data_IF_068460960905
#
_entry.id   IF_068460960905
#
_cell.length_a   1.000
_cell.length_b   1.000
_cell.length_c   1.000
_cell.angle_alpha   90.00
_cell.angle_beta   90.00
_cell.angle_gamma   90.00
#
_symmetry.space_group_name_H-M   'P 1'
#
loop_
_entity.id
_entity.type
_entity.pdbx_description
1 polymer ?
#
# COMPACT_ATOMS: atom_id res chain seq x y z
N UNK A 1 2.93 6.17 12.07
CA UNK A 1 2.44 6.74 11.08
C UNK A 1 2.35 7.93 11.85
N UNK A 2 3.47 9.11 11.92
CA UNK A 2 3.62 9.80 12.44
C UNK A 2 3.49 10.86 11.09
N UNK A 3 1.98 11.73 11.24
CA UNK A 3 1.55 12.58 10.69
C UNK A 3 2.01 14.04 10.27
N UNK A 4 3.11 14.28 11.13
CA UNK A 4 3.74 15.76 11.22
C UNK A 4 5.50 15.41 12.09
N UNK A 5 6.13 14.39 11.59
CA UNK A 5 7.78 14.50 12.29
C UNK A 5 8.59 15.78 11.81
N UNK A 6 8.07 17.08 11.75
CA UNK A 6 9.09 17.79 11.17
C UNK A 6 10.53 18.32 12.40
N UNK A 7 10.32 17.74 13.56
CA UNK A 7 11.22 17.55 14.56
C UNK A 7 11.17 15.82 15.11
N UNK A 8 12.61 15.62 14.38
CA UNK A 8 13.01 14.25 15.14
C UNK A 8 13.70 14.30 16.59
N UNK A 9 13.54 12.82 17.44
CA UNK A 9 14.18 12.76 18.49
C UNK A 9 15.49 13.37 18.44
N UNK A 10 16.21 13.04 17.85
CA UNK A 10 17.74 13.30 17.46
C UNK A 10 18.04 14.83 17.16
N UNK A 11 17.32 15.32 16.71
CA UNK A 11 17.15 16.88 16.27
C UNK A 11 16.84 17.76 17.27
N UNK A 12 16.00 16.87 18.49
CA UNK A 12 15.84 17.21 19.32
C UNK A 12 16.97 17.45 20.57
N UNK A 13 17.35 16.36 20.85
CA UNK A 13 18.26 15.76 21.99
C UNK A 13 19.73 17.02 21.20
N UNK A 14 20.47 16.84 19.86
CA UNK A 14 21.21 18.15 18.98
C UNK A 14 20.63 19.79 19.40
N UNK A 15 19.37 19.81 19.95
CA UNK A 15 19.43 21.33 19.60
C UNK A 15 18.40 21.89 21.10
N UNK A 16 18.77 21.56 22.17
CA UNK A 16 18.50 21.62 23.58
C UNK A 16 17.55 23.12 23.58
N UNK A 17 18.43 24.19 23.29
CA UNK A 17 18.46 25.61 23.35
C UNK A 17 17.25 26.27 22.74
N UNK A 18 16.78 24.96 21.19
CA UNK A 18 16.04 25.97 20.67
C UNK A 18 14.42 24.92 20.58
N UNK A 19 14.47 24.22 21.26
CA UNK A 19 13.13 23.63 21.71
C UNK A 19 11.79 24.43 21.89
N UNK A 20 11.97 25.29 22.38
CA UNK A 20 11.07 26.19 23.21
C UNK A 20 10.67 26.96 22.20
N UNK A 21 11.27 27.22 20.79
CA UNK A 21 10.94 28.40 20.24
C UNK A 21 10.34 27.37 18.77
N UNK A 22 11.56 25.80 18.43
CA UNK A 22 10.82 25.47 17.69
C UNK A 22 9.64 24.34 17.48
N UNK A 23 9.44 24.01 19.01
CA UNK A 23 8.27 23.30 18.97
C UNK A 23 7.07 23.92 18.80
N UNK A 24 6.79 25.14 19.47
CA UNK A 24 5.54 26.03 18.67
C UNK A 24 5.37 26.11 17.26
N UNK A 25 6.40 26.93 16.96
CA UNK A 25 6.73 26.68 15.28
C UNK A 25 6.31 25.52 14.42
N UNK A 26 6.91 23.73 14.73
CA UNK A 26 5.84 22.88 14.27
C UNK A 26 5.03 22.62 14.55
N UNK A 27 4.49 23.02 15.28
CA UNK A 27 2.68 23.18 15.65
C UNK A 27 2.12 24.21 14.79
N UNK A 28 2.62 24.85 14.72
CA UNK A 28 1.93 26.22 14.29
C UNK A 28 1.73 25.61 12.31
N UNK A 29 2.60 25.54 12.03
CA UNK A 29 2.59 24.50 10.90
C UNK A 29 2.11 23.70 10.63
N UNK A 30 1.65 22.74 11.33
CA UNK A 30 0.62 21.48 11.44
C UNK A 30 -0.63 22.10 11.35
N UNK A 31 -1.03 23.32 12.00
CA UNK A 31 -2.36 23.62 11.86
C UNK A 31 -2.94 24.49 10.68
N UNK A 32 -1.44 25.34 10.16
CA UNK A 32 -1.20 26.00 8.36
C UNK A 32 -1.86 24.35 7.24
N UNK A 33 -0.81 23.61 8.05
CA UNK A 33 -1.22 22.26 6.88
C UNK A 33 -2.97 21.47 7.09
N UNK A 34 -3.50 21.67 8.65
CA UNK A 34 -4.73 21.84 8.74
C UNK A 34 -5.77 22.71 7.62
N UNK A 35 -5.55 23.69 7.97
CA UNK A 35 -6.06 24.70 7.57
C UNK A 35 -5.51 24.97 5.58
N UNK A 36 -5.16 24.78 5.30
CA UNK A 36 -4.77 24.73 4.04
C UNK A 36 -5.25 23.39 3.23
N UNK A 37 -5.33 22.30 3.87
CA UNK A 37 -5.53 20.92 3.41
C UNK A 37 -7.09 20.55 3.87
N UNK A 38 -7.63 21.50 4.63
CA UNK A 38 -8.92 21.21 5.52
C UNK A 38 -9.26 19.70 5.56
N UNK A 39 -8.31 18.84 6.12
CA UNK A 39 -8.52 17.34 6.65
C UNK A 39 -9.95 17.29 7.17
N UNK A 40 -10.69 16.41 7.05
CA UNK A 40 -12.29 15.85 7.46
C UNK A 40 -11.81 14.67 9.27
N UNK A 41 -10.87 14.24 8.47
CA UNK A 41 -10.24 12.88 9.94
C UNK A 41 -9.03 13.02 9.80
N UNK A 42 -8.77 13.17 11.25
CA UNK A 42 -6.98 13.19 11.64
C UNK A 42 -6.73 11.95 12.53
N UNK A 43 -5.70 11.26 12.10
CA UNK A 43 -5.47 10.17 13.33
C UNK A 43 -4.31 10.18 13.91
N UNK A 44 -4.75 10.49 15.40
CA UNK A 44 -3.69 10.88 15.92
C UNK A 44 -3.17 10.12 17.02
N UNK A 45 -1.87 10.02 17.03
CA UNK A 45 -1.13 8.82 17.62
C UNK A 45 0.31 8.90 18.02
N UNK A 46 0.23 10.56 19.05
CA UNK A 46 1.19 10.91 20.04
C UNK A 46 1.31 10.56 21.18
N UNK A 47 0.37 9.29 21.53
CA UNK A 47 0.74 8.74 22.72
C UNK A 47 1.26 7.43 22.99
N UNK A 48 2.56 8.08 23.11
CA UNK A 48 3.38 6.86 23.89
C UNK A 48 4.25 7.41 24.86
N UNK A 49 4.23 6.74 25.84
CA UNK A 49 5.62 7.44 26.72
C UNK A 49 6.85 6.31 26.60
N UNK A 50 7.92 6.74 25.84
CA UNK A 50 8.77 7.26 27.22
C UNK A 50 9.39 9.02 26.20
N UNK A 51 8.37 9.70 26.03
CA UNK A 51 8.39 11.21 25.41
C UNK A 51 8.63 11.79 26.76
N UNK A 52 9.62 11.80 27.16
CA UNK A 52 10.25 12.48 28.20
C UNK A 52 9.52 14.15 28.25
N UNK A 53 8.91 14.31 29.01
CA UNK A 53 8.79 16.10 29.19
C UNK A 53 9.74 17.22 28.90
N UNK A 54 10.78 16.54 29.49
CA UNK A 54 12.36 17.16 29.10
C UNK A 54 12.64 17.20 28.15
N UNK A 55 12.59 16.68 27.07
CA UNK A 55 12.61 16.70 25.65
C UNK A 55 11.77 17.16 25.01
N UNK A 56 10.28 17.15 24.85
CA UNK A 56 9.82 17.61 23.84
C UNK A 56 8.93 19.08 24.94
N UNK A 57 9.29 19.19 26.09
CA UNK A 57 8.78 20.12 26.82
C UNK A 57 7.45 20.06 26.92
N UNK A 58 6.77 21.86 27.34
CA UNK A 58 5.26 21.49 27.27
C UNK A 58 5.28 23.17 26.59
N UNK A 59 4.37 23.44 26.19
CA UNK A 59 3.69 24.71 25.39
C UNK A 59 2.22 24.42 25.48
N UNK A 60 1.91 25.65 25.56
CA UNK A 60 0.11 25.92 25.40
C UNK A 60 -0.91 26.59 24.37
N UNK A 61 -1.37 25.58 23.71
CA UNK A 61 -2.32 26.21 23.01
C UNK A 61 -3.32 24.99 22.53
N UNK A 62 -4.57 26.09 22.49
CA UNK A 62 -6.02 25.43 22.69
C UNK A 62 -6.39 24.47 21.60
N UNK A 63 -5.87 24.43 21.06
CA UNK A 63 -5.62 23.01 19.70
C UNK A 63 -4.73 21.85 20.16
N UNK A 64 -3.94 22.10 21.12
CA UNK A 64 -3.11 21.13 21.17
C UNK A 64 -4.14 19.93 22.29
N UNK A 65 -4.75 19.98 23.00
CA UNK A 65 -5.98 18.69 23.89
C UNK A 65 -6.85 18.29 22.78
N UNK A 66 -7.40 18.71 21.81
CA UNK A 66 -8.09 18.83 20.63
C UNK A 66 -7.51 17.36 19.64
N UNK A 67 -6.14 18.13 19.52
CA UNK A 67 -5.53 17.25 18.40
C UNK A 67 -4.57 16.19 19.13
N UNK A 68 -4.31 16.18 20.29
CA UNK A 68 -3.68 15.06 21.32
C UNK A 68 -4.31 13.71 21.56
N UNK A 69 -3.51 13.00 21.80
CA UNK A 69 -4.26 11.37 22.08
C UNK A 69 -3.51 10.89 23.13
N UNK A 70 -4.70 10.13 24.26
CA UNK A 70 -3.97 9.28 25.23
C UNK A 70 -4.41 7.39 24.78
N UNK A 71 -3.26 6.94 25.48
CA UNK A 71 -4.06 5.14 25.72
C UNK A 71 -5.02 5.09 25.94
N UNK A 72 -5.86 5.67 26.86
CA UNK A 72 -6.87 5.44 27.20
C UNK A 72 -8.17 5.82 26.45
N UNK A 73 -7.99 6.94 25.36
CA UNK A 73 -9.02 7.61 24.58
C UNK A 73 -8.78 6.20 23.07
N UNK A 74 -7.27 5.76 22.84
CA UNK A 74 -7.01 4.92 21.74
C UNK A 74 -8.00 3.75 22.01
N UNK A 75 -7.53 2.98 23.43
CA UNK A 75 -8.34 1.81 23.70
C UNK A 75 -9.47 2.08 23.51
N UNK A 76 -10.15 2.98 23.72
CA UNK A 76 -11.94 3.24 23.93
C UNK A 76 -11.94 3.50 22.43
N UNK A 77 -11.17 3.67 21.70
CA UNK A 77 -11.67 3.85 20.03
C UNK A 77 -12.22 4.91 20.50
N UNK A 78 -12.21 6.53 20.85
CA UNK A 78 -12.69 7.27 20.61
C UNK A 78 -12.35 8.32 19.77
N UNK A 79 -13.72 9.10 18.78
CA UNK A 79 -13.61 9.86 18.40
C UNK A 79 -14.11 11.69 18.78
N UNK A 80 -13.04 12.74 18.77
CA UNK A 80 -13.27 13.35 19.34
C UNK A 80 -13.88 14.65 17.71
N UNK A 81 -15.18 15.17 17.81
CA UNK A 81 -15.27 15.86 16.94
C UNK A 81 -14.82 17.46 16.88
N UNK A 82 -14.79 18.31 16.56
CA UNK A 82 -14.49 19.78 16.60
C UNK A 82 -14.28 20.87 15.57
N UNK A 83 -14.79 22.26 15.31
CA UNK A 83 -14.38 22.86 14.87
C UNK A 83 -13.40 23.39 14.47
N UNK A 84 -12.50 23.75 13.78
CA UNK A 84 -11.08 24.65 13.36
C UNK A 84 -11.61 25.17 12.15
N UNK A 85 -11.55 26.59 12.28
CA UNK A 85 -12.17 27.84 11.69
C UNK A 85 -13.37 27.49 10.75
N UNK A 86 -13.38 27.17 9.32
CA UNK A 86 -14.26 26.97 8.51
C UNK A 86 -14.77 25.75 8.23
N UNK A 87 -13.97 24.97 8.89
CA UNK A 87 -14.36 23.44 8.70
C UNK A 87 -14.79 22.58 10.10
N UNK A 88 -15.42 21.26 10.04
CA UNK A 88 -15.20 20.02 11.17
C UNK A 88 -14.65 19.00 10.65
N UNK A 89 -13.34 18.76 11.91
CA UNK A 89 -12.78 17.44 12.08
C UNK A 89 -13.11 16.71 12.70
N UNK A 90 -13.16 15.50 12.51
CA UNK A 90 -13.26 13.85 13.26
C UNK A 90 -11.54 13.84 13.65
N UNK A 91 -11.17 14.05 15.18
CA UNK A 91 -10.13 13.58 15.59
C UNK A 91 -9.97 11.85 15.99
N UNK A 92 -9.78 10.90 15.59
CA UNK A 92 -9.60 9.72 15.80
C UNK A 92 -8.44 9.50 16.58
N UNK A 93 -8.58 8.70 17.95
CA UNK A 93 -7.68 8.85 18.88
C UNK A 93 -6.78 7.44 19.02
N UNK A 94 -5.69 7.52 18.38
CA UNK A 94 -4.60 6.39 18.03
C UNK A 94 -3.56 6.11 19.01
N UNK A 95 -2.27 5.05 18.76
CA UNK A 95 -1.19 5.40 19.77
C UNK A 95 0.04 5.43 19.22
N UNK A 96 0.68 5.20 19.34
CA UNK A 96 2.21 5.61 18.41
C UNK A 96 2.56 3.65 18.04
N UNK A 97 2.94 3.15 17.16
CA UNK A 97 2.60 1.78 16.44
C UNK A 97 3.99 1.66 17.79
N UNK A 98 5.39 2.22 18.19
CA UNK A 98 5.99 1.68 18.88
C UNK A 98 5.96 1.22 19.99
N UNK A 99 4.25 1.63 20.54
CA UNK A 99 4.48 1.17 21.93
C UNK A 99 3.88 -0.62 21.79
N UNK A 100 3.72 -0.85 21.25
CA UNK A 100 3.94 -2.52 20.75
C UNK A 100 4.91 -3.29 21.50
N UNK A 101 6.17 -2.49 21.09
CA UNK A 101 7.59 -3.39 21.20
C UNK A 101 8.23 -2.86 22.41
N UNK A 102 7.16 -2.00 23.67
CA UNK A 102 7.66 -1.96 24.73
C UNK A 102 6.96 -2.57 26.06
N UNK A 103 5.69 -3.49 25.13
CA UNK A 103 5.22 -4.01 26.33
C UNK A 103 5.28 -5.61 26.30
N UNK A 104 4.67 -6.54 27.32
CA UNK A 104 4.20 -8.05 26.91
C UNK A 104 3.77 -8.70 26.22
N UNK A 105 4.00 -10.02 25.89
CA UNK A 105 3.01 -10.54 24.91
C UNK A 105 1.51 -10.57 24.52
N UNK A 106 1.25 -10.67 25.92
CA UNK A 106 -0.47 -10.35 25.66
C UNK A 106 -1.04 -9.12 25.72
N UNK A 107 -0.02 -8.05 26.22
CA UNK A 107 -0.60 -6.45 26.00
C UNK A 107 -0.43 -6.27 24.74
N UNK A 108 0.68 -6.84 24.05
CA UNK A 108 1.44 -6.14 22.28
C UNK A 108 0.34 -7.07 21.24
N UNK A 109 -0.42 -8.56 22.09
CA UNK A 109 -1.67 -8.81 21.21
C UNK A 109 -3.15 -7.95 21.17
N UNK A 110 -3.40 -7.77 22.31
CA UNK A 110 -4.02 -6.68 22.80
C UNK A 110 -4.16 -5.07 21.91
N UNK A 111 -2.99 -4.62 21.85
CA UNK A 111 -2.94 -3.00 20.86
C UNK A 111 -2.78 -3.81 19.63
N UNK A 112 -2.16 -4.41 19.25
CA UNK A 112 -1.76 -4.62 17.67
C UNK A 112 -3.71 -4.99 17.45
N UNK A 113 -4.42 -5.57 18.04
CA UNK A 113 -5.62 -5.76 17.58
C UNK A 113 -6.54 -4.21 17.72
N UNK A 114 -6.20 -3.47 18.78
CA UNK A 114 -6.86 -2.12 18.99
C UNK A 114 -6.67 -1.67 17.25
N UNK A 115 -5.09 -1.48 16.77
CA UNK A 115 -4.82 -0.39 15.95
C UNK A 115 -5.29 -1.16 15.04
N UNK A 116 -5.27 -2.47 14.02
CA UNK A 116 -5.61 -3.10 13.30
C UNK A 116 -7.21 -2.59 13.04
N UNK A 117 -7.84 -2.91 14.04
CA UNK A 117 -9.64 -2.35 14.27
C UNK A 117 -9.57 -0.73 14.21
N UNK A 118 -8.82 0.27 14.55
CA UNK A 118 -8.98 1.99 14.01
C UNK A 118 -8.97 1.66 13.00
N UNK A 119 -7.57 1.27 12.17
CA UNK A 119 -7.26 1.08 10.20
C UNK A 119 -8.03 0.50 9.85
N UNK A 120 -8.89 -0.23 9.93
CA UNK A 120 -9.87 -1.20 9.21
C UNK A 120 -10.91 0.24 9.44
N UNK A 121 -11.71 0.37 10.65
CA UNK A 121 -13.24 1.09 10.27
C UNK A 121 -12.58 2.46 9.76
N UNK A 122 -11.02 2.76 9.47
CA UNK A 122 -10.96 4.52 9.03
C UNK A 122 -11.05 3.90 7.53
N UNK A 123 -10.48 2.95 7.06
CA UNK A 123 -10.49 2.64 5.21
C UNK A 123 -11.28 1.32 5.00
N UNK A 124 -12.03 1.10 5.74
CA UNK A 124 -13.21 -0.15 5.25
C UNK A 124 -14.11 0.66 3.98
N UNK A 125 -14.67 1.95 4.30
CA UNK A 125 -15.29 3.03 3.55
C UNK A 125 -14.41 2.59 2.31
N UNK A 126 -13.30 2.86 2.00
CA UNK A 126 -11.85 2.76 0.69
C UNK A 126 -12.50 1.53 0.56
N UNK A 127 -12.70 0.40 0.80
CA UNK A 127 -12.37 -0.43 0.63
C UNK A 127 -13.04 -1.48 -1.11
N UNK A 128 -14.16 -0.36 -1.45
CA UNK A 128 -14.55 -1.29 -2.46
C UNK A 128 -13.70 -0.33 -3.90
N UNK A 129 -13.13 0.87 -3.29
CA UNK A 129 -11.95 1.13 -4.23
C UNK A 129 -11.10 0.30 -4.96
N UNK A 130 -10.47 0.15 -3.85
CA UNK A 130 -9.08 -1.03 -4.02
C UNK A 130 -9.67 -1.82 -4.67
N UNK A 131 -11.05 -2.81 -4.39
CA UNK A 131 -11.09 -3.79 -5.25
C UNK A 131 -11.55 -3.25 -6.72
N UNK A 132 -12.14 -3.11 -6.93
CA UNK A 132 -12.27 -1.81 -8.54
C UNK A 132 -11.02 -1.50 -9.05
N UNK A 133 -10.35 -1.06 -8.36
CA UNK A 133 -8.53 -0.62 -8.84
C UNK A 133 -8.42 -2.25 -9.16
N UNK A 134 -8.21 -3.22 -8.01
CA UNK A 134 -7.64 -4.44 -8.50
C UNK A 134 -8.16 -5.60 -9.53
N UNK A 135 -9.60 -5.01 -9.53
CA UNK A 135 -10.31 -5.67 -11.14
C UNK A 135 -9.51 -5.30 -12.52
N UNK A 136 -9.59 -3.65 -12.27
CA UNK A 136 -9.68 -3.10 -13.74
C UNK A 136 -7.87 -3.26 -13.69
N UNK A 137 -6.93 -3.63 -13.15
CA UNK A 137 -5.31 -4.44 -13.18
C UNK A 137 -5.51 -5.11 -13.81
N UNK A 138 -6.65 -6.17 -12.57
CA UNK A 138 -6.03 -7.72 -13.44
C UNK A 138 -6.70 -7.98 -14.63
N UNK A 139 -7.85 -7.03 -15.44
CA UNK A 139 -8.52 -7.34 -16.47
C UNK A 139 -7.56 -6.57 -17.59
N UNK A 140 -6.39 -5.70 -17.59
CA UNK A 140 -5.31 -4.98 -18.21
C UNK A 140 -4.66 -5.92 -18.64
N UNK A 141 -4.35 -7.15 -17.12
CA UNK A 141 -3.06 -7.53 -17.73
C UNK A 141 -3.41 -8.83 -18.18
N UNK A 142 -5.00 -9.60 -18.45
CA UNK A 142 -5.86 -10.38 -19.09
C UNK A 142 -5.65 -9.78 -20.78
N UNK A 143 -6.23 -8.67 -20.97
CA UNK A 143 -6.10 -8.32 -22.37
C UNK A 143 -4.75 -7.85 -22.83
N UNK A 144 -3.72 -7.71 -22.25
CA UNK A 144 -2.37 -7.79 -22.84
C UNK A 144 -1.75 -9.46 -22.59
N UNK A 145 -2.25 -10.40 -21.84
CA UNK A 145 -2.08 -11.76 -22.20
C UNK A 145 -2.50 -12.41 -23.73
N UNK A 146 -3.98 -11.62 -23.54
CA UNK A 146 -4.83 -12.44 -24.88
C UNK A 146 -4.06 -11.67 -26.25
N UNK A 147 -3.47 -10.25 -26.16
CA UNK A 147 -2.60 -9.82 -27.33
C UNK A 147 -1.76 -10.89 -27.64
N UNK A 148 -1.10 -10.99 -26.43
CA UNK A 148 0.60 -11.74 -26.87
C UNK A 148 0.14 -13.15 -26.92
N UNK A 149 -0.64 -13.96 -26.95
CA UNK A 149 -1.69 -15.42 -27.53
C UNK A 149 -1.27 -15.22 -28.45
N UNK A 150 -2.57 -14.32 -28.84
CA UNK A 150 -2.49 -13.95 -30.81
C UNK A 150 -1.31 -13.85 -31.05
N UNK A 151 -0.60 -12.81 -31.24
CA UNK A 151 1.00 -12.53 -31.77
C UNK A 151 1.53 -13.46 -31.82
N UNK A 152 1.81 -14.97 -30.62
CA UNK A 152 2.54 -16.00 -30.52
C UNK A 152 1.67 -16.93 -31.40
N UNK A 153 0.64 -17.14 -32.01
CA UNK A 153 -0.49 -17.82 -33.10
C UNK A 153 -0.04 -17.68 -34.35
N UNK A 154 0.11 -16.25 -34.65
CA UNK A 154 0.45 -15.88 -35.71
C UNK A 154 1.75 -15.70 -35.82
N UNK A 155 2.60 -15.42 -35.23
CA UNK A 155 4.39 -15.48 -35.38
C UNK A 155 4.64 -17.25 -35.85
N UNK A 156 3.79 -17.99 -35.21
CA UNK A 156 3.77 -19.69 -35.39
C UNK A 156 3.49 -20.12 -37.05
N UNK A 157 1.99 -19.65 -37.21
CA UNK A 157 1.52 -19.61 -38.49
C UNK A 157 2.86 -19.27 -39.48
N UNK A 158 3.35 -18.10 -39.76
CA UNK A 158 4.11 -17.59 -40.17
C UNK A 158 5.45 -18.35 -40.41
N UNK A 159 6.17 -19.10 -39.43
CA UNK A 159 7.07 -19.74 -39.23
C UNK A 159 6.82 -20.55 -39.92
N UNK A 160 5.74 -21.99 -39.77
CA UNK A 160 5.06 -22.67 -40.20
C UNK A 160 4.72 -22.85 -41.95
N UNK A 161 4.75 -21.51 -42.79
CA UNK A 161 4.98 -20.73 -43.84
C UNK A 161 5.64 -20.86 -43.95
N UNK A 162 6.77 -20.38 -43.84
CA UNK A 162 8.32 -20.08 -44.07
C UNK A 162 8.65 -21.68 -44.30
N UNK A 163 8.30 -22.90 -43.37
CA UNK A 163 8.83 -23.70 -42.97
C UNK A 163 8.66 -24.72 -44.29
N UNK A 164 7.20 -24.62 -44.92
CA UNK A 164 6.34 -25.00 -46.33
C UNK A 164 7.50 -24.53 -47.18
N UNK A 165 6.94 -23.27 -47.57
CA UNK A 165 8.21 -22.71 -48.56
C UNK A 165 9.40 -23.50 -48.06
N UNK A 166 10.60 -23.22 -47.70
CA UNK A 166 12.01 -23.94 -47.46
C UNK A 166 12.08 -25.41 -47.64
N UNK A 167 10.87 -26.38 -47.35
CA UNK A 167 10.89 -27.62 -47.89
C UNK A 167 9.88 -27.81 -49.07
N UNK A 168 9.66 -27.16 -49.82
CA UNK A 168 9.04 -27.06 -51.45
C UNK A 168 9.90 -27.43 -52.13
N UNK A 169 10.08 -28.36 -53.14
CA UNK A 169 10.97 -29.18 -53.72
C UNK A 169 11.94 -28.49 -54.84
N UNK A 170 12.82 -27.74 -54.59
CA UNK A 170 14.10 -26.81 -55.48
C UNK A 170 14.58 -26.08 -54.76
N UNK A 171 14.68 -26.04 -53.75
CA UNK A 171 15.82 -25.14 -52.78
C UNK A 171 16.72 -25.57 -51.57
N UNK A 172 16.73 -26.68 -51.48
CA UNK A 172 17.71 -27.52 -50.58
C UNK A 172 18.58 -28.13 -50.76
N UNK A 173 19.48 -27.48 -50.97
CA UNK A 173 20.73 -28.08 -51.36
C UNK A 173 21.73 -28.18 -49.60
N UNK A 174 21.64 -29.71 -49.68
CA UNK A 174 21.97 -30.79 -48.27
C UNK A 174 23.50 -29.65 -48.14
N UNK A 175 23.55 -28.78 -46.77
CA UNK A 175 24.65 -28.99 -46.27
C UNK A 175 24.41 -29.77 -44.77
N UNK A 176 24.89 -30.79 -44.41
CA UNK A 176 25.31 -31.92 -43.74
C UNK A 176 25.89 -31.03 -42.34
N UNK A 177 25.12 -31.11 -40.85
CA UNK A 177 25.52 -30.50 -39.55
C UNK A 177 24.93 -29.61 -38.96
N UNK A 178 23.58 -29.16 -39.66
CA UNK A 178 22.57 -28.70 -38.46
C UNK A 178 21.63 -28.89 -37.72
N UNK A 179 21.96 -28.75 -36.64
CA UNK A 179 21.02 -29.57 -35.62
C UNK A 179 19.43 -29.35 -35.75
N UNK A 180 18.72 -31.01 -35.22
CA UNK A 180 17.83 -31.09 -36.60
C UNK A 180 16.31 -30.47 -35.15
N UNK A 181 15.70 -29.43 -35.91
CA UNK A 181 14.57 -28.85 -35.29
C UNK A 181 13.48 -29.51 -34.36
N UNK A 182 13.28 -30.70 -34.66
CA UNK A 182 12.54 -31.58 -33.57
C UNK A 182 12.38 -32.04 -32.02
N UNK A 183 13.55 -30.73 -31.76
CA UNK A 183 13.25 -30.69 -30.34
C UNK A 183 12.04 -29.39 -29.48
N UNK A 184 11.78 -28.88 -30.58
CA UNK A 184 10.51 -27.85 -30.38
C UNK A 184 8.82 -28.64 -30.33
N UNK A 185 9.24 -29.50 -29.84
CA UNK A 185 8.25 -30.77 -30.34
C UNK A 185 6.61 -30.30 -30.65
N UNK A 186 5.82 -29.38 -29.46
CA UNK A 186 4.72 -28.78 -29.87
C UNK A 186 4.29 -27.28 -29.21
N UNK A 187 4.63 -26.11 -30.04
CA UNK A 187 4.43 -24.73 -28.94
C UNK A 187 2.73 -24.84 -28.66
N UNK A 188 2.01 -25.71 -29.72
CA UNK A 188 0.44 -25.02 -29.81
C UNK A 188 0.29 -25.92 -28.01
N UNK A 189 0.14 -27.28 -27.99
CA UNK A 189 0.31 -27.91 -26.77
C UNK A 189 0.54 -27.05 -25.37
N UNK A 190 1.69 -26.22 -25.70
CA UNK A 190 2.39 -25.26 -24.52
C UNK A 190 1.08 -24.17 -24.08
N UNK A 191 1.01 -23.27 -25.48
CA UNK A 191 -0.29 -22.38 -25.48
C UNK A 191 -1.95 -22.97 -24.89
N UNK A 192 -2.32 -24.05 -24.93
CA UNK A 192 -3.06 -24.91 -24.29
C UNK A 192 -3.12 -25.29 -23.17
N UNK A 193 -1.95 -25.56 -22.29
CA UNK A 193 -1.73 -25.87 -21.13
C UNK A 193 -2.06 -24.16 -20.62
N UNK A 194 -1.63 -23.19 -20.61
CA UNK A 194 -1.55 -21.63 -20.52
C UNK A 194 -3.03 -21.41 -20.39
N UNK A 195 -3.68 -21.64 -21.77
CA UNK A 195 -5.12 -21.40 -21.70
C UNK A 195 -5.81 -21.99 -20.63
N UNK A 196 -5.81 -22.91 -20.37
CA UNK A 196 -6.37 -23.84 -19.12
C UNK A 196 -6.12 -23.38 -18.08
N UNK A 197 -5.00 -23.03 -17.89
CA UNK A 197 -4.19 -22.91 -16.16
C UNK A 197 -5.12 -20.93 -15.98
N UNK A 198 -5.25 -20.31 -17.26
CA UNK A 198 -5.92 -18.98 -17.03
C UNK A 198 -7.38 -18.54 -17.13
N UNK A 199 -7.81 -20.07 -17.64
CA UNK A 199 -9.57 -20.23 -17.69
C UNK A 199 -10.06 -20.16 -15.96
N UNK A 200 -10.72 -19.17 -15.47
CA UNK A 200 -11.50 -19.67 -14.31
C UNK A 200 -12.21 -20.52 -14.39
N UNK A 201 -11.95 -21.58 -13.17
CA UNK A 201 -12.80 -23.00 -12.95
C UNK A 201 -13.84 -22.44 -13.11
N UNK A 202 -14.58 -22.88 -14.15
CA UNK A 202 -16.40 -22.76 -13.64
C UNK A 202 -16.73 -24.85 -14.09
N UNK A 203 -16.83 -24.92 -12.83
CA UNK A 203 -17.38 -25.86 -11.96
C UNK A 203 -16.94 -27.30 -11.71
N UNK A 204 -16.72 -27.81 -10.35
CA UNK A 204 -17.79 -28.38 -9.72
C UNK A 204 -17.71 -28.60 -8.37
N UNK A 205 -18.93 -28.35 -7.88
CA UNK A 205 -18.78 -28.69 -6.93
C UNK A 205 -19.76 -30.32 -7.12
N UNK A 206 -19.06 -31.23 -6.01
CA UNK A 206 -19.76 -32.41 -5.65
C UNK A 206 -19.52 -32.61 -3.96
#
# INVERSE_FOLDING_TARGET
MDLFPMLTDEWLDEHPDKRDQDIPEMFCLTLDFIREFKLPIILSCQCFRPFQRERWGSFTHDMVPKLSSSMVSAERQTVFSFHFEEHFIHCVQGFHPAKLYHEDYEREQTLDKILRQIFYSLFEPCAPWQNENLEKSLRRKTESIQILIKQIRQNAAEYDELRIIGHSPGMAQHREGSITAEQWDNPEKALDLIVQLLSPNTSKKL
#
